data_IF_391059923814
#
_entry.id   IF_391059923814
#
_cell.length_a   1.000
_cell.length_b   1.000
_cell.length_c   1.000
_cell.angle_alpha   90.00
_cell.angle_beta   90.00
_cell.angle_gamma   90.00
#
_symmetry.space_group_name_H-M   'P 1'
#
loop_
_entity.id
_entity.type
_entity.pdbx_description
1 polymer ?
#
# COMPACT_ATOMS: atom_id res chain seq x y z
N UNK A 1 11.09 -18.79 22.36
CA UNK A 1 10.09 -19.32 23.11
C UNK A 1 8.84 -19.79 21.67
N UNK A 2 8.30 -20.50 22.45
CA UNK A 2 6.59 -20.81 21.83
C UNK A 2 5.75 -19.41 21.58
N UNK A 3 5.54 -18.91 20.19
CA UNK A 3 4.17 -17.67 19.77
C UNK A 3 3.07 -18.07 21.02
N UNK A 4 2.95 -17.02 21.47
CA UNK A 4 1.43 -16.96 22.37
C UNK A 4 0.52 -17.41 21.39
N UNK A 5 -0.35 -17.91 22.39
CA UNK A 5 -1.92 -18.42 21.74
C UNK A 5 -2.08 -17.29 21.17
N UNK A 6 -2.68 -15.65 21.49
CA UNK A 6 -3.21 -14.70 21.41
C UNK A 6 -2.58 -14.35 19.54
N UNK A 7 -0.69 -14.36 19.21
CA UNK A 7 -0.49 -14.32 18.11
C UNK A 7 -0.82 -15.29 17.41
N UNK A 8 -1.17 -16.43 17.06
CA UNK A 8 -1.44 -17.39 16.32
C UNK A 8 -2.94 -17.05 15.99
N UNK A 9 -3.97 -16.72 16.92
CA UNK A 9 -5.03 -16.36 16.49
C UNK A 9 -5.06 -15.08 15.77
N UNK A 10 -4.25 -14.43 15.94
CA UNK A 10 -4.43 -12.98 15.02
C UNK A 10 -3.90 -13.46 13.64
N UNK A 11 -2.88 -14.28 13.59
CA UNK A 11 -2.52 -15.01 12.07
C UNK A 11 -3.34 -15.94 10.92
N UNK A 12 -4.23 -16.52 12.36
CA UNK A 12 -5.26 -17.39 11.38
C UNK A 12 -6.21 -16.49 11.00
N UNK A 13 -7.03 -15.28 11.63
CA UNK A 13 -7.92 -14.34 11.65
C UNK A 13 -6.86 -13.73 10.19
N UNK A 14 -5.51 -13.56 10.30
CA UNK A 14 -4.90 -13.27 8.89
C UNK A 14 -5.23 -13.83 7.70
N UNK A 15 -5.15 -15.19 7.71
CA UNK A 15 -5.23 -15.78 6.76
C UNK A 15 -6.49 -16.11 6.30
N UNK A 16 -7.43 -16.06 6.69
CA UNK A 16 -8.84 -15.63 6.44
C UNK A 16 -8.80 -14.45 5.90
N UNK A 17 -8.67 -13.14 6.17
CA UNK A 17 -8.49 -12.26 5.66
C UNK A 17 -8.04 -12.23 4.09
N UNK A 18 -6.71 -12.88 3.89
CA UNK A 18 -6.56 -13.15 2.71
C UNK A 18 -6.95 -13.85 1.74
N UNK A 19 -8.23 -14.97 2.17
CA UNK A 19 -8.96 -15.58 1.57
C UNK A 19 -9.77 -15.14 0.46
N UNK A 20 -9.55 -14.07 -0.51
CA UNK A 20 -10.04 -13.19 -1.26
C UNK A 20 -9.91 -13.41 -2.66
N UNK A 21 -9.69 -14.64 -3.43
CA UNK A 21 -9.64 -15.38 -4.46
C UNK A 21 -10.91 -14.40 -5.98
N UNK A 22 -11.75 -14.53 -5.35
CA UNK A 22 -12.68 -13.67 -6.43
C UNK A 22 -11.96 -12.19 -6.90
N UNK A 23 -11.71 -11.67 -5.81
CA UNK A 23 -11.21 -10.08 -5.24
C UNK A 23 -9.78 -9.56 -6.47
N UNK A 24 -9.03 -10.90 -5.97
CA UNK A 24 -7.77 -11.36 -6.84
C UNK A 24 -7.38 -10.96 -8.18
N UNK A 25 -8.93 -11.77 -8.72
CA UNK A 25 -9.03 -11.95 -10.19
C UNK A 25 -9.76 -10.59 -10.37
N UNK A 26 -10.67 -10.15 -9.98
CA UNK A 26 -11.12 -8.62 -9.78
C UNK A 26 -9.88 -7.61 -10.49
N UNK A 27 -8.76 -7.66 -9.64
CA UNK A 27 -8.02 -6.29 -9.68
C UNK A 27 -7.05 -7.03 -10.88
N UNK A 28 -6.99 -7.97 -10.82
CA UNK A 28 -5.95 -8.40 -12.14
C UNK A 28 -6.16 -8.44 -13.45
N UNK A 29 -7.74 -8.52 -13.46
CA UNK A 29 -8.10 -8.25 -15.01
C UNK A 29 -8.71 -6.96 -14.88
N UNK A 30 -8.94 -5.52 -14.17
CA UNK A 30 -8.28 -4.07 -14.18
C UNK A 30 -7.06 -4.24 -14.31
N UNK A 31 -5.67 -4.56 -13.70
CA UNK A 31 -4.55 -4.37 -13.91
C UNK A 31 -3.98 -4.55 -15.09
N UNK A 32 -4.67 -6.02 -15.45
CA UNK A 32 -4.50 -6.15 -17.36
C UNK A 32 -4.18 -5.24 -18.64
N UNK A 33 -5.76 -4.08 -18.05
CA UNK A 33 -6.64 -3.27 -18.99
C UNK A 33 -6.16 -1.97 -18.69
N UNK A 34 -5.41 -1.22 -17.23
CA UNK A 34 -5.20 -0.45 -17.06
C UNK A 34 -3.78 -0.26 -16.51
N UNK A 35 -3.22 -0.86 -15.78
CA UNK A 35 -2.10 -0.89 -15.17
C UNK A 35 -1.09 -2.39 -15.41
N UNK A 36 -0.66 -2.39 -16.52
CA UNK A 36 -0.17 -4.19 -16.22
C UNK A 36 0.82 -3.98 -15.99
N UNK A 37 1.39 -3.15 -15.46
CA UNK A 37 3.12 -3.40 -14.51
C UNK A 37 2.69 -3.83 -13.34
N UNK A 38 1.54 -3.68 -12.34
CA UNK A 38 1.11 -3.99 -11.20
C UNK A 38 -0.03 -5.17 -11.59
N UNK A 39 -0.42 -5.76 -12.39
CA UNK A 39 -1.18 -7.52 -12.76
C UNK A 39 -0.29 -8.43 -12.28
N UNK A 40 -0.33 -8.40 -10.97
CA UNK A 40 0.32 -9.83 -9.73
C UNK A 40 -0.35 -9.87 -9.09
N UNK A 41 -1.59 -10.45 -9.36
CA UNK A 41 -2.74 -10.52 -8.28
C UNK A 41 -2.54 -12.33 -8.20
N UNK A 42 -2.99 -12.37 -9.06
CA UNK A 42 -3.31 -14.09 -9.33
C UNK A 42 -2.27 -14.53 -10.15
N UNK A 43 -1.36 -14.65 -10.74
CA UNK A 43 -0.06 -14.91 -11.61
C UNK A 43 1.63 -13.94 -11.14
N UNK A 44 2.39 -14.92 -11.02
CA UNK A 44 3.82 -13.91 -10.71
C UNK A 44 3.93 -13.77 -12.38
N UNK A 45 4.76 -12.63 -12.79
CA UNK A 45 5.47 -12.68 -14.08
C UNK A 45 6.88 -12.95 -13.79
N UNK A 46 7.18 -13.60 -14.98
CA UNK A 46 9.28 -13.96 -14.93
C UNK A 46 9.38 -12.31 -15.86
N UNK A 47 10.73 -12.61 -15.10
CA UNK A 47 11.67 -11.56 -16.40
C UNK A 47 11.90 -11.63 -17.44
N UNK A 48 11.33 -11.57 -18.35
CA UNK A 48 11.31 -12.22 -19.61
C UNK A 48 10.08 -12.77 -20.60
N UNK A 49 8.61 -12.59 -19.95
CA UNK A 49 7.63 -13.12 -20.21
C UNK A 49 7.11 -11.40 -21.39
N UNK A 50 6.47 -11.95 -22.63
CA UNK A 50 5.99 -10.68 -23.48
C UNK A 50 5.45 -9.63 -22.53
N UNK A 51 5.42 -8.46 -22.88
CA UNK A 51 4.99 -7.03 -21.84
C UNK A 51 3.64 -6.58 -22.32
N UNK A 52 2.75 -7.36 -21.91
CA UNK A 52 1.06 -6.69 -22.16
C UNK A 52 0.87 -6.72 -23.44
N UNK A 53 1.17 -8.03 -24.24
CA UNK A 53 0.76 -8.55 -25.65
C UNK A 53 -0.57 -8.66 -25.40
N UNK A 54 -1.37 -8.82 -25.24
CA UNK A 54 -2.97 -9.14 -24.74
C UNK A 54 -3.13 -7.55 -25.14
N UNK A 55 -2.30 -6.60 -24.77
CA UNK A 55 -3.30 -5.41 -25.25
C UNK A 55 -2.88 -4.81 -26.57
N UNK A 56 -4.35 -4.79 -27.20
CA UNK A 56 -4.35 -4.18 -28.92
C UNK A 56 -4.38 -2.48 -29.04
N UNK A 57 -4.20 -2.35 -27.86
CA UNK A 57 -4.74 -0.69 -28.02
C UNK A 57 -3.74 0.22 -26.62
N UNK A 58 -3.19 1.23 -26.46
CA UNK A 58 -2.79 1.90 -25.24
C UNK A 58 -3.75 2.80 -24.71
N UNK A 59 -4.83 3.25 -25.27
CA UNK A 59 -5.81 4.41 -24.88
C UNK A 59 -6.20 3.86 -23.35
N UNK A 60 -6.56 2.87 -22.76
CA UNK A 60 -6.65 3.06 -21.77
C UNK A 60 -6.21 3.54 -20.53
N UNK A 61 -4.88 2.57 -20.58
CA UNK A 61 -3.27 3.09 -20.00
C UNK A 61 -3.05 4.29 -19.90
N UNK A 62 -2.99 5.09 -21.36
CA UNK A 62 -2.75 6.54 -21.36
C UNK A 62 -3.36 7.16 -20.30
N UNK A 63 -4.98 7.15 -20.62
CA UNK A 63 -5.76 7.95 -19.87
C UNK A 63 -5.82 7.53 -18.48
N UNK A 64 -5.80 6.35 -17.54
CA UNK A 64 -5.26 6.08 -16.32
C UNK A 64 -3.95 7.00 -15.92
N UNK A 65 -2.96 6.98 -16.41
CA UNK A 65 -2.10 7.29 -16.47
C UNK A 65 -2.14 9.17 -16.18
N UNK A 66 -2.92 9.95 -17.35
CA UNK A 66 -3.14 11.13 -16.81
C UNK A 66 -3.72 11.69 -16.10
N UNK A 67 -5.20 10.54 -15.57
CA UNK A 67 -5.57 10.86 -14.23
C UNK A 67 -4.51 10.93 -13.13
N UNK A 68 -3.66 9.56 -13.22
CA UNK A 68 -3.04 9.52 -11.92
C UNK A 68 -1.98 10.77 -11.73
N UNK A 69 -1.39 11.32 -13.01
CA UNK A 69 -0.59 12.46 -12.82
C UNK A 69 -1.46 13.63 -12.71
N UNK A 70 -2.44 13.85 -12.70
CA UNK A 70 -3.48 14.79 -12.09
C UNK A 70 -3.52 14.73 -10.70
N UNK A 71 -3.67 13.51 -10.21
CA UNK A 71 -4.40 14.05 -8.63
C UNK A 71 -3.09 14.27 -7.73
N UNK A 72 -1.87 13.82 -8.68
CA UNK A 72 -0.68 14.78 -7.96
C UNK A 72 -0.50 15.99 -7.87
N UNK A 73 -0.87 16.45 -9.22
CA UNK A 73 -0.72 17.42 -9.68
C UNK A 73 -1.63 18.46 -8.69
N UNK A 74 -3.33 18.04 -8.38
CA UNK A 74 -4.20 18.28 -8.13
C UNK A 74 -4.35 18.42 -6.65
N UNK A 75 -3.81 17.18 -5.57
CA UNK A 75 -3.83 17.38 -4.75
C UNK A 75 -2.43 17.75 -3.78
N UNK A 76 -1.30 17.84 -4.59
CA UNK A 76 0.15 18.40 -4.34
C UNK A 76 0.92 18.78 -5.17
N UNK A 77 0.43 20.47 -5.39
CA UNK A 77 1.02 21.03 -6.09
C UNK A 77 2.43 21.31 -5.28
N UNK A 78 3.65 20.78 -6.02
CA UNK A 78 4.97 20.96 -5.57
C UNK A 78 5.38 22.81 -6.32
N UNK A 79 4.90 23.18 -7.19
CA UNK A 79 5.61 24.66 -7.31
C UNK A 79 5.09 25.81 -6.52
N UNK A 80 3.91 25.76 -5.37
CA UNK A 80 3.39 26.73 -4.91
C UNK A 80 4.86 26.82 -3.68
N UNK A 81 5.68 28.31 -3.61
CA UNK A 81 6.27 28.45 -2.80
C UNK A 81 5.94 28.82 -1.72
N UNK A 82 6.62 28.79 -0.89
CA UNK A 82 6.31 27.96 0.60
C UNK A 82 5.63 29.48 1.62
N UNK A 83 5.57 30.86 1.16
CA UNK A 83 4.97 32.15 1.21
C UNK A 83 3.73 32.26 0.99
N UNK A 84 3.45 31.32 -0.61
CA UNK A 84 1.95 31.46 -1.04
C UNK A 84 0.94 30.70 -0.45
N UNK A 85 -0.64 31.38 0.21
CA UNK A 85 -1.41 30.43 -0.05
C UNK A 85 -1.53 29.78 -1.10
N UNK A 86 -1.50 28.44 -0.74
CA UNK A 86 -1.67 27.34 -1.65
C UNK A 86 -1.01 26.43 -1.43
N UNK A 87 -0.21 25.90 -0.71
CA UNK A 87 0.07 24.57 0.14
C UNK A 87 -0.60 23.82 0.42
N UNK A 88 -0.69 22.81 0.27
CA UNK A 88 -1.65 21.60 0.09
C UNK A 88 -2.14 21.35 1.62
N UNK A 89 -0.99 21.47 2.65
CA UNK A 89 -1.70 21.49 3.94
C UNK A 89 -0.70 22.97 4.69
N UNK A 90 -1.86 22.94 5.74
CA UNK A 90 -0.77 24.11 6.86
C UNK A 90 -1.36 23.62 8.47
N UNK A 91 -0.52 23.76 9.40
CA UNK A 91 -0.50 23.61 10.68
C UNK A 91 -1.23 24.56 11.49
N UNK A 92 -2.32 24.80 11.53
CA UNK A 92 -2.98 25.71 12.72
C UNK A 92 -4.06 24.97 14.01
N UNK A 93 -3.81 26.00 14.62
CA UNK A 93 -4.79 25.95 16.20
C UNK A 93 -6.30 25.97 16.02
N UNK A 94 -7.15 25.39 16.74
CA UNK A 94 -8.39 25.29 16.46
C UNK A 94 -9.01 26.44 17.33
N UNK A 95 -7.89 27.06 17.92
CA UNK A 95 -8.52 28.26 19.22
C UNK A 95 -7.50 29.73 18.61
N UNK A 96 -7.91 31.10 18.85
CA UNK A 96 -7.89 32.25 18.58
C UNK A 96 -6.06 32.42 18.77
N UNK A 97 -5.75 32.41 17.43
CA UNK A 97 -3.95 32.77 17.43
C UNK A 97 -3.59 34.36 17.65
N UNK A 98 -2.42 33.63 19.00
CA UNK A 98 -1.43 35.40 18.68
C UNK A 98 -0.56 34.95 17.92
N UNK A 99 0.28 36.52 17.53
CA UNK A 99 1.17 36.68 16.72
C UNK A 99 2.58 35.51 16.41
N UNK A 100 2.88 35.11 17.66
CA UNK A 100 3.87 34.49 18.26
C UNK A 100 3.08 32.80 17.51
N UNK A 101 1.98 32.70 18.27
CA UNK A 101 1.73 31.27 18.20
C UNK A 101 1.66 30.63 16.55
N UNK A 102 1.53 31.94 15.64
CA UNK A 102 1.15 31.86 14.43
C UNK A 102 1.98 31.89 13.66
N UNK A 103 3.45 32.16 13.73
CA UNK A 103 5.25 32.22 13.39
C UNK A 103 5.12 30.94 14.00
N UNK A 104 5.14 30.34 15.12
CA UNK A 104 5.63 28.85 14.96
C UNK A 104 4.79 28.11 14.77
N UNK A 105 3.24 27.90 14.37
CA UNK A 105 2.54 27.06 13.40
C UNK A 105 3.09 27.18 12.35
N UNK A 106 3.28 28.56 11.57
CA UNK A 106 4.25 28.89 10.04
C UNK A 106 5.52 28.12 9.90
N UNK A 107 6.51 27.76 11.14
CA UNK A 107 7.72 27.20 11.16
C UNK A 107 7.67 25.58 11.29
N UNK A 108 6.61 25.18 12.19
CA UNK A 108 6.09 23.76 12.20
C UNK A 108 5.61 23.42 10.41
N UNK A 109 5.25 24.37 9.73
CA UNK A 109 4.71 23.51 9.08
C UNK A 109 5.55 23.40 7.75
N UNK A 110 6.73 24.48 7.84
CA UNK A 110 8.05 24.72 7.20
C UNK A 110 8.62 23.27 7.50
N UNK A 111 9.07 23.00 8.88
CA UNK A 111 9.83 21.93 8.90
C UNK A 111 8.99 21.01 8.70
N UNK A 112 7.56 20.19 8.75
CA UNK A 112 6.81 19.02 8.49
C UNK A 112 7.36 18.93 7.05
N UNK A 113 6.89 20.03 6.29
CA UNK A 113 7.01 20.19 4.46
C UNK A 113 8.91 19.58 4.01
N UNK A 114 9.93 20.03 4.99
CA UNK A 114 11.24 20.21 4.64
C UNK A 114 11.14 18.53 4.98
N UNK A 115 11.01 17.73 6.10
CA UNK A 115 11.42 15.92 6.30
C UNK A 115 10.41 15.38 5.36
N UNK A 116 8.89 15.68 5.03
CA UNK A 116 8.24 15.12 3.96
C UNK A 116 8.99 15.12 2.29
N UNK A 117 9.49 16.16 2.18
CA UNK A 117 9.67 16.30 1.00
C UNK A 117 11.44 16.39 0.89
N UNK A 118 12.26 15.49 2.09
CA UNK A 118 13.38 14.76 1.76
C UNK A 118 13.81 13.89 0.73
N UNK A 119 14.64 13.60 0.01
CA UNK A 119 14.76 12.36 -0.86
C UNK A 119 14.79 11.51 0.19
N UNK A 120 15.35 11.27 0.92
CA UNK A 120 15.54 9.81 1.68
C UNK A 120 14.02 9.15 2.50
N UNK A 121 13.32 10.51 2.57
CA UNK A 121 11.57 9.85 3.32
C UNK A 121 10.72 9.07 1.96
N UNK A 122 11.36 9.62 0.33
CA UNK A 122 10.71 8.68 -0.98
C UNK A 122 8.87 9.08 -0.84
N UNK A 123 8.39 10.26 -0.34
CA UNK A 123 7.41 10.74 -0.23
C UNK A 123 6.82 10.76 -1.63
N UNK A 124 7.57 11.71 -2.65
CA UNK A 124 7.24 11.97 -3.81
C UNK A 124 6.88 10.69 -4.95
N UNK A 125 7.62 9.53 -4.36
CA UNK A 125 7.92 8.65 -4.89
C UNK A 125 6.70 7.57 -4.48
N UNK A 126 6.26 7.12 -3.09
CA UNK A 126 5.42 6.84 -2.60
C UNK A 126 4.21 6.88 -3.04
N UNK A 127 3.71 8.70 -3.05
CA UNK A 127 2.10 9.24 -3.20
C UNK A 127 2.40 8.70 -5.06
N UNK A 128 3.23 8.62 -5.96
CA UNK A 128 2.98 8.60 -6.87
C UNK A 128 1.98 7.41 -7.30
N UNK A 129 3.02 6.43 -6.99
CA UNK A 129 3.15 5.05 -6.76
C UNK A 129 1.87 5.01 -6.29
N UNK A 130 1.19 5.30 -5.11
CA UNK A 130 0.13 5.59 -4.72
C UNK A 130 -1.41 6.02 -5.12
N UNK A 131 -0.98 7.14 -5.95
CA UNK A 131 -1.89 7.89 -7.10
C UNK A 131 -2.19 7.28 -7.94
N UNK A 132 -1.31 6.46 -8.86
CA UNK A 132 -1.67 5.60 -9.79
C UNK A 132 -2.88 4.35 -9.40
N UNK A 133 -2.03 3.54 -8.20
CA UNK A 133 -3.12 2.83 -7.67
C UNK A 133 -4.35 2.98 -7.06
N UNK A 134 -4.56 4.43 -6.84
CA UNK A 134 -5.76 4.83 -6.28
C UNK A 134 -7.06 4.63 -7.30
N UNK A 135 -6.10 5.60 -8.93
CA UNK A 135 -6.99 5.93 -10.21
C UNK A 135 -7.29 4.31 -10.54
N UNK A 136 -6.59 3.68 -10.18
CA UNK A 136 -6.61 2.15 -11.09
C UNK A 136 -7.90 1.19 -10.39
N UNK A 137 -7.56 0.91 -9.05
CA UNK A 137 -8.38 0.02 -7.84
C UNK A 137 -9.13 0.60 -6.88
N UNK A 138 -8.88 2.16 -6.99
CA UNK A 138 -10.09 2.70 -6.12
C UNK A 138 -9.31 3.12 -4.67
N UNK A 139 -8.24 2.45 -4.57
CA UNK A 139 -7.57 2.35 -2.74
C UNK A 139 -5.81 2.46 -3.33
N UNK A 140 -5.00 2.63 -2.35
CA UNK A 140 -3.53 2.50 -2.09
C UNK A 140 -3.32 2.04 -1.05
N UNK A 141 -1.86 1.63 -0.59
CA UNK A 141 -1.49 1.48 0.66
C UNK A 141 -0.04 1.99 0.77
N UNK A 142 -0.19 3.13 1.94
CA UNK A 142 0.82 3.97 1.95
C UNK A 142 1.50 3.21 3.64
N UNK A 143 2.74 3.18 3.77
CA UNK A 143 2.79 2.93 5.30
C UNK A 143 3.82 4.34 5.43
N UNK A 144 3.54 4.56 6.86
CA UNK A 144 4.46 5.63 7.40
C UNK A 144 5.25 5.16 8.04
N UNK A 145 6.41 5.33 8.37
CA UNK A 145 7.81 4.64 9.59
C UNK A 145 8.81 5.90 9.46
N UNK A 146 9.63 5.34 10.28
CA UNK A 146 11.17 5.98 10.45
C UNK A 146 12.06 4.84 9.56
N UNK A 147 13.29 5.05 8.90
CA UNK A 147 14.16 4.81 8.07
C UNK A 147 14.85 3.44 9.15
N UNK A 148 15.51 3.19 9.17
CA UNK A 148 16.62 2.52 9.84
C UNK A 148 17.79 2.86 10.77
N UNK A 149 18.23 3.86 10.06
CA UNK A 149 19.08 4.97 11.12
C UNK A 149 17.86 6.08 12.13
N UNK A 150 16.41 5.67 11.48
CA UNK A 150 15.81 6.33 12.56
C UNK A 150 16.08 8.09 12.02
N UNK A 151 16.25 8.34 11.51
CA UNK A 151 16.65 10.17 11.28
C UNK A 151 15.43 10.64 10.76
N UNK A 152 15.09 9.72 9.48
CA UNK A 152 14.19 10.75 8.40
C UNK A 152 13.01 9.74 8.67
N UNK A 153 11.57 10.01 8.16
CA UNK A 153 10.85 9.67 7.68
C UNK A 153 10.39 8.61 6.58
N UNK A 154 10.17 7.43 6.28
CA UNK A 154 9.72 6.55 5.09
C UNK A 154 8.77 6.33 4.63
N UNK A 155 8.02 6.87 3.66
CA UNK A 155 6.92 6.33 3.08
C UNK A 155 7.47 5.04 1.84
N UNK A 156 6.45 4.47 2.16
CA UNK A 156 6.54 3.40 1.11
C UNK A 156 5.10 2.27 0.38
N UNK A 157 5.15 2.44 -1.26
CA UNK A 157 3.63 2.16 -1.19
C UNK A 157 4.01 0.72 -1.15
N UNK A 158 2.41 -0.23 -0.94
CA UNK A 158 2.29 -1.34 -0.83
C UNK A 158 1.72 -2.05 -1.54
N UNK A 159 1.83 -3.21 -2.18
CA UNK A 159 0.79 -3.69 -3.49
C UNK A 159 -0.63 -4.38 -2.65
N UNK A 160 -1.47 -4.17 -3.15
CA UNK A 160 -2.56 -4.76 -2.60
C UNK A 160 -3.03 -6.27 -2.62
N UNK A 161 -2.17 -6.98 -2.98
CA UNK A 161 -2.09 -8.67 -2.70
C UNK A 161 -1.85 -8.38 -1.52
N UNK A 162 -0.63 -8.55 -1.41
CA UNK A 162 0.12 -8.78 -0.06
C UNK A 162 -0.48 -7.63 1.19
N UNK A 163 -1.33 -6.79 1.44
CA UNK A 163 -1.82 -6.03 2.20
C UNK A 163 -3.45 -6.50 2.60
N UNK A 164 -3.93 -6.72 3.71
CA UNK A 164 -5.50 -6.69 3.52
C UNK A 164 -6.05 -5.83 5.23
N UNK A 165 -6.81 -5.60 5.02
CA UNK A 165 -7.80 -5.12 6.67
C UNK A 165 -8.88 -5.16 6.74
N UNK A 166 -9.41 -4.37 8.30
CA UNK A 166 -10.95 -4.76 8.14
C UNK A 166 -11.65 -3.42 8.73
N UNK A 167 -12.51 -3.36 8.44
CA UNK A 167 -13.43 -1.80 9.37
C UNK A 167 -14.02 -1.96 10.69
N UNK A 168 -13.96 -1.36 11.87
CA UNK A 168 -14.81 -1.96 12.73
C UNK A 168 -16.49 -0.91 12.27
N UNK A 169 -17.51 -1.19 13.38
CA UNK A 169 -18.81 -0.47 12.83
C UNK A 169 -18.69 0.78 12.53
N UNK A 170 -18.11 1.66 12.74
CA UNK A 170 -18.36 3.10 12.55
C UNK A 170 -17.53 3.06 10.99
N UNK A 171 -17.26 2.20 10.21
CA UNK A 171 -16.47 1.74 9.01
C UNK A 171 -14.91 2.54 9.21
N UNK A 172 -14.16 2.61 10.47
CA UNK A 172 -13.06 2.98 10.43
C UNK A 172 -12.20 1.99 9.99
N UNK A 173 -10.90 1.79 9.67
CA UNK A 173 -9.85 0.86 9.75
C UNK A 173 -9.26 0.47 10.74
N UNK A 174 -9.69 -0.72 11.01
CA UNK A 174 -9.50 -0.96 12.98
C UNK A 174 -7.95 -2.21 12.82
N UNK A 175 -7.86 -2.85 11.86
CA UNK A 175 -6.96 -3.87 12.00
C UNK A 175 -6.54 -3.83 10.60
N UNK A 176 -4.87 -4.19 10.35
CA UNK A 176 -4.34 -3.98 8.97
C UNK A 176 -3.20 -5.57 9.12
N UNK A 177 -2.83 -6.13 8.37
CA UNK A 177 -2.04 -7.15 8.10
C UNK A 177 -1.14 -6.68 6.98
N UNK A 178 -0.26 -7.58 7.10
CA UNK A 178 0.72 -7.08 5.87
C UNK A 178 1.96 -8.50 5.63
N UNK A 179 1.59 -9.23 4.17
CA UNK A 179 2.83 -9.98 3.66
C UNK A 179 3.74 -9.42 3.70
N UNK A 180 5.81 -9.91 4.19
CA UNK A 180 6.01 -9.06 3.74
C UNK A 180 7.41 -10.11 3.62
N UNK A 181 7.88 -10.59 2.36
CA UNK A 181 8.94 -11.52 2.11
C UNK A 181 10.59 -10.59 1.80
N UNK A 182 11.22 -10.41 3.16
CA UNK A 182 12.47 -9.88 3.46
C UNK A 182 13.48 -11.16 2.81
N UNK A 183 14.66 -10.72 2.36
CA UNK A 183 15.96 -12.01 2.70
C UNK A 183 16.38 -11.62 3.92
N UNK A 184 16.95 -13.03 4.42
CA UNK A 184 18.06 -12.84 5.99
C UNK A 184 18.28 -11.53 6.48
N UNK A 185 18.97 -11.34 4.94
CA UNK A 185 20.14 -10.20 5.19
C UNK A 185 19.57 -8.90 5.48
N UNK A 186 18.11 -8.71 5.21
CA UNK A 186 17.48 -7.80 5.56
C UNK A 186 17.05 -7.98 6.62
N UNK A 187 16.52 -8.88 6.57
CA UNK A 187 15.66 -8.84 8.25
C UNK A 187 16.47 -8.45 9.50
N UNK A 188 17.79 -8.83 8.96
CA UNK A 188 18.96 -8.97 10.12
C UNK A 188 19.32 -7.59 10.75
N UNK A 189 18.98 -6.71 9.52
CA UNK A 189 19.45 -5.39 9.36
C UNK A 189 18.65 -4.18 10.00
N UNK A 190 17.22 -5.07 9.95
CA UNK A 190 16.38 -4.11 10.29
C UNK A 190 15.66 -4.08 11.58
N UNK A 191 16.10 -5.98 11.92
CA UNK A 191 15.82 -5.96 13.49
C UNK A 191 16.84 -6.69 14.10
N UNK A 192 17.90 -5.85 14.47
CA UNK A 192 19.13 -6.15 15.34
C UNK A 192 18.81 -6.94 16.63
N UNK A 193 19.71 -8.07 16.41
CA UNK A 193 19.16 -8.73 17.68
C UNK A 193 18.00 -9.45 18.31
N UNK A 194 16.70 -8.88 17.30
CA UNK A 194 15.66 -9.60 17.45
C UNK A 194 15.09 -10.72 16.44
N UNK A 195 16.11 -11.10 16.10
CA UNK A 195 15.97 -12.50 14.72
C UNK A 195 15.80 -13.69 15.11
N UNK A 196 15.37 -14.50 14.86
CA UNK A 196 15.80 -16.03 15.22
C UNK A 196 16.82 -16.71 14.91
N UNK A 197 16.99 -17.17 15.69
CA UNK A 197 18.50 -18.12 15.26
C UNK A 197 18.64 -18.99 14.22
N UNK A 198 17.65 -19.83 13.70
CA UNK A 198 17.69 -20.41 12.18
C UNK A 198 17.58 -19.50 11.16
N UNK A 199 17.23 -17.81 11.63
CA UNK A 199 17.32 -16.79 9.99
C UNK A 199 18.56 -16.66 10.21
N UNK A 200 19.41 -16.36 11.44
CA UNK A 200 21.00 -15.70 11.86
C UNK A 200 21.99 -17.39 11.22
N UNK A 201 21.54 -18.47 11.11
CA UNK A 201 22.26 -19.50 10.58
C UNK A 201 21.69 -19.49 9.21
N UNK A 202 20.94 -19.44 8.17
CA UNK A 202 20.40 -19.29 7.15
C UNK A 202 21.28 -17.56 6.37
N UNK A 203 21.43 -16.62 7.68
CA UNK A 203 22.23 -15.45 7.01
C UNK A 203 23.76 -16.03 6.59
N UNK A 204 24.31 -17.14 7.30
CA UNK A 204 25.22 -17.51 7.10
C UNK A 204 25.13 -18.38 5.52
N UNK A 205 24.55 -18.87 5.57
CA UNK A 205 24.31 -19.94 4.27
C UNK A 205 24.24 -18.92 2.95
N UNK A 206 23.15 -18.87 2.99
CA UNK A 206 22.07 -18.48 2.15
C UNK A 206 21.39 -16.58 2.47
N UNK A 207 22.16 -15.60 2.16
CA UNK A 207 21.92 -14.25 2.91
C UNK A 207 20.91 -14.16 1.73
N UNK A 208 20.47 -14.62 0.58
CA UNK A 208 19.43 -14.41 -0.29
C UNK A 208 17.98 -14.99 -0.06
N UNK A 209 18.18 -15.77 0.75
CA UNK A 209 16.88 -16.87 1.15
C UNK A 209 15.56 -15.92 1.90
N UNK A 210 14.29 -15.82 1.36
CA UNK A 210 13.14 -15.17 1.65
C UNK A 210 12.32 -15.90 2.66
N UNK A 211 12.11 -15.21 3.71
CA UNK A 211 11.65 -15.49 4.72
C UNK A 211 10.25 -14.90 4.93
N UNK A 212 9.33 -15.91 5.09
CA UNK A 212 7.72 -15.48 5.71
C UNK A 212 7.85 -13.93 6.80
N UNK A 213 7.48 -12.92 6.95
CA UNK A 213 7.21 -12.11 7.38
C UNK A 213 5.80 -11.86 7.73
N UNK A 214 4.90 -11.53 9.16
CA UNK A 214 3.76 -11.10 8.75
C UNK A 214 3.41 -9.70 9.69
N UNK A 215 3.28 -8.60 9.30
CA UNK A 215 3.29 -7.27 10.56
C UNK A 215 2.14 -6.91 10.22
N UNK A 216 1.64 -6.74 11.95
CA UNK A 216 -0.01 -6.49 11.64
C UNK A 216 -0.17 -5.31 12.47
N UNK A 217 -0.72 -4.37 12.57
CA UNK A 217 -1.42 -3.01 13.10
C UNK A 217 -3.27 -3.22 13.63
N UNK A 218 -2.90 -3.17 14.57
CA UNK A 218 -4.06 -3.52 15.26
C UNK A 218 -4.57 -2.41 16.62
N UNK A 219 -5.99 -2.12 16.07
CA UNK A 219 -6.45 -0.96 17.42
C UNK A 219 -6.39 -1.68 18.93
N UNK A 220 -5.70 -0.80 20.23
CA UNK A 220 -5.38 -1.12 21.19
C UNK A 220 -6.66 -2.28 21.67
N UNK A 221 -7.51 -1.25 21.60
CA UNK A 221 -8.93 -2.22 22.15
C UNK A 221 -9.42 -3.15 21.98
N UNK A 222 -9.31 -3.94 20.77
CA UNK A 222 -9.28 -4.85 19.79
C UNK A 222 -8.21 -6.18 20.09
N UNK A 223 -7.25 -5.55 20.56
CA UNK A 223 -5.94 -6.01 20.92
C UNK A 223 -5.72 -6.60 21.78
N UNK A 224 -6.10 -5.57 23.16
CA UNK A 224 -6.50 -6.23 25.00
C UNK A 224 -7.71 -6.72 24.72
N UNK A 225 -9.21 -6.83 24.21
CA UNK A 225 -10.39 -7.80 24.63
C UNK A 225 -9.41 -9.34 24.17
N UNK A 226 -8.63 -9.60 23.49
CA UNK A 226 -7.72 -10.76 22.73
C UNK A 226 -6.83 -11.34 24.21
N UNK A 227 -6.26 -10.47 25.20
CA UNK A 227 -5.46 -10.86 25.94
C UNK A 227 -6.42 -10.43 27.60
N UNK A 228 -6.30 -11.37 28.07
CA UNK A 228 -6.92 -11.51 29.43
C UNK A 228 -5.77 -11.15 30.99
N UNK A 229 -4.62 -11.14 30.37
CA UNK A 229 -3.19 -11.05 31.55
C UNK A 229 -2.35 -9.71 30.87
N UNK A 230 -2.58 -8.81 29.81
CA UNK A 230 -1.91 -8.59 28.78
C UNK A 230 -1.41 -6.48 29.59
N UNK A 231 0.05 -5.97 29.27
CA UNK A 231 -0.02 -4.89 28.82
C UNK A 231 -0.66 -3.94 28.30
N UNK A 232 -1.74 -3.20 29.30
CA UNK A 232 -2.30 -2.12 28.52
C UNK A 232 -0.98 -1.35 27.73
N UNK A 233 -1.54 -1.09 26.58
CA UNK A 233 -0.33 -0.23 25.91
C UNK A 233 -1.33 1.04 26.01
N UNK A 234 -0.77 2.50 26.03
CA UNK A 234 -1.04 4.05 26.66
C UNK A 234 -1.16 4.51 24.90
N UNK A 235 -1.14 3.81 23.85
CA UNK A 235 -1.10 4.22 22.37
C UNK A 235 -2.05 3.58 21.80
N UNK A 236 -2.99 3.94 20.97
CA UNK A 236 -3.88 3.70 20.32
C UNK A 236 -4.12 2.51 18.68
N UNK A 237 -2.68 2.30 18.53
CA UNK A 237 -2.84 1.39 18.03
C UNK A 237 -1.12 0.34 18.60
N UNK A 238 -1.47 -1.00 18.08
CA UNK A 238 -0.85 -1.94 18.37
C UNK A 238 0.47 -2.45 17.08
N UNK A 239 1.22 -2.19 16.85
CA UNK A 239 2.55 -2.91 15.75
C UNK A 239 2.83 -4.01 16.34
N UNK A 240 2.77 -5.40 15.69
CA UNK A 240 3.12 -6.49 15.83
C UNK A 240 4.57 -7.37 14.46
N UNK A 241 5.41 -7.76 14.93
CA UNK A 241 6.16 -8.00 13.77
C UNK A 241 6.20 -9.56 14.35
N UNK A 242 6.03 -10.56 13.33
CA UNK A 242 6.18 -11.92 13.49
C UNK A 242 6.72 -12.32 12.14
N UNK A 243 7.90 -13.36 12.67
CA UNK A 243 8.84 -14.32 11.60
C UNK A 243 7.24 -15.76 11.59
N UNK A 244 6.59 -15.75 10.42
CA UNK A 244 5.38 -16.70 10.54
C UNK A 244 6.60 -18.56 9.89
N UNK A 245 7.62 -17.88 9.08
CA UNK A 245 8.30 -19.06 9.13
C UNK A 245 8.94 -19.71 10.23
N UNK A 246 9.49 -19.40 11.42
CA UNK A 246 9.99 -19.78 12.59
C UNK A 246 8.87 -19.55 14.18
N UNK A 247 7.72 -19.14 13.68
CA UNK A 247 7.13 -18.82 14.50
C UNK A 247 7.50 -18.32 15.83
N UNK A 248 8.33 -17.04 15.29
CA UNK A 248 8.76 -16.06 16.29
C UNK A 248 8.24 -14.69 16.12
N UNK A 249 8.22 -14.17 17.62
CA UNK A 249 8.07 -12.28 17.82
C UNK A 249 9.05 -11.76 17.92
N UNK A 250 8.88 -10.95 16.52
CA UNK A 250 10.39 -9.85 16.77
C UNK A 250 10.25 -9.04 17.29
N UNK A 251 9.09 -7.98 17.08
CA UNK A 251 8.59 -7.09 17.83
C UNK A 251 7.45 -6.53 17.82
N UNK A 252 6.41 -6.09 19.38
CA UNK A 252 5.61 -5.87 19.84
C UNK A 252 5.62 -4.04 20.48
N UNK A 253 5.05 -3.35 19.73
CA UNK A 253 5.23 -1.81 19.97
C UNK A 253 3.79 -0.87 19.77
N UNK A 254 3.74 -0.42 21.24
CA UNK A 254 2.56 0.63 20.89
C UNK A 254 2.99 1.55 20.06
N UNK A 255 1.89 2.31 18.86
CA UNK A 255 2.56 3.45 18.01
C UNK A 255 1.02 4.13 18.58
N UNK A 256 1.15 5.26 18.59
CA UNK A 256 0.28 6.49 18.29
C UNK A 256 -0.46 6.61 16.96
N UNK A 257 0.27 6.22 16.05
CA UNK A 257 -0.22 6.19 14.48
C UNK A 257 -0.75 5.45 13.77
N UNK A 258 -1.33 5.40 12.79
CA UNK A 258 -2.05 3.83 12.35
C UNK A 258 -0.97 3.19 11.47
N UNK A 259 0.53 3.76 11.14
CA UNK A 259 1.27 3.53 10.48
C UNK A 259 1.13 3.45 8.79
N UNK A 260 -0.17 2.44 8.23
CA UNK A 260 -0.49 2.39 7.31
C UNK A 260 -1.64 3.47 6.41
N UNK A 261 -1.72 4.05 5.60
CA UNK A 261 -2.50 5.38 5.01
C UNK A 261 -3.04 4.11 3.97
N UNK A 262 -4.69 4.40 3.99
CA UNK A 262 -5.38 3.37 3.33
C UNK A 262 -6.28 4.82 3.06
N UNK A 263 -5.83 5.40 2.02
CA UNK A 263 -7.37 5.85 1.21
C UNK A 263 -8.53 5.05 0.06
N UNK A 264 -9.41 5.88 0.16
CA UNK A 264 -10.70 5.10 -0.76
C UNK A 264 -11.37 6.15 -1.74
N UNK A 265 -11.39 5.38 -2.64
CA UNK A 265 -11.79 6.64 -3.73
C UNK A 265 -13.60 6.88 -3.38
N UNK A 266 -14.16 5.70 -3.80
CA UNK A 266 -16.02 5.51 -3.36
C UNK A 266 -16.18 4.16 -2.23
N UNK A 267 -16.54 4.38 -1.30
CA UNK A 267 -16.74 2.96 -0.54
C UNK A 267 -18.62 2.60 -0.66
N UNK A 268 -18.33 1.14 -1.20
CA UNK A 268 -19.89 0.73 -1.64
C UNK A 268 -20.41 0.14 -0.20
N UNK A 269 -21.43 0.38 0.48
CA UNK A 269 -22.42 0.40 1.80
C UNK A 269 -22.50 -1.76 1.61
N UNK A 270 -21.68 -2.30 2.80
CA UNK A 270 -21.50 -3.68 2.89
C UNK A 270 -19.58 -4.18 2.41
N UNK A 271 -18.80 -3.68 1.41
CA UNK A 271 -17.81 -3.39 0.76
C UNK A 271 -16.51 -2.99 2.05
N UNK A 272 -15.65 -3.14 2.63
CA UNK A 272 -14.49 -2.55 2.71
C UNK A 272 -13.53 -1.64 1.85
N UNK A 273 -13.52 -2.32 0.87
CA UNK A 273 -12.85 -2.05 -0.48
C UNK A 273 -13.36 -1.06 -0.97
N UNK A 274 -12.60 0.01 -1.51
CA UNK A 274 -12.97 0.67 -2.64
C UNK A 274 -13.20 0.89 -4.26
N UNK A 275 -13.63 1.36 -5.00
CA UNK A 275 -14.26 1.03 -6.00
C UNK A 275 -13.44 2.53 -7.52
N UNK A 276 -12.96 2.24 -8.04
CA UNK A 276 -12.41 3.60 -9.05
C UNK A 276 -13.21 3.30 -9.71
N UNK A 277 -13.45 5.19 -10.69
CA UNK A 277 -13.54 5.39 -11.40
C UNK A 277 -13.59 4.48 -13.06
N UNK A 278 -12.27 4.06 -12.57
CA UNK A 278 -11.68 2.91 -13.68
C UNK A 278 -12.10 1.76 -14.21
N UNK A 279 -12.39 0.88 -12.71
CA UNK A 279 -13.17 -0.18 -12.68
C UNK A 279 -14.70 0.01 -13.32
N UNK A 280 -15.27 1.21 -12.07
CA UNK A 280 -16.84 1.23 -12.35
C UNK A 280 -17.51 1.66 -13.96
N UNK A 281 -16.75 2.22 -14.19
CA UNK A 281 -17.28 2.73 -15.75
C UNK A 281 -16.13 2.21 -17.04
N UNK A 282 -14.89 2.54 -16.98
CA UNK A 282 -13.91 2.21 -17.85
C UNK A 282 -14.01 1.17 -18.30
N UNK A 283 -13.99 0.11 -17.28
CA UNK A 283 -13.59 -1.16 -17.64
C UNK A 283 -14.33 -2.37 -18.94
N UNK A 284 -15.33 -1.87 -18.48
CA UNK A 284 -16.35 -2.46 -19.91
C UNK A 284 -16.11 -1.48 -21.18
N UNK A 285 -15.97 -0.34 -21.49
CA UNK A 285 -15.57 0.50 -22.26
C UNK A 285 -13.67 0.11 -23.13
N UNK A 286 -13.22 -0.46 -21.87
CA UNK A 286 -11.39 -0.43 -22.18
C UNK A 286 -11.72 -1.82 -22.53
N UNK A 287 -12.59 -3.19 -22.44
CA UNK A 287 -12.80 -4.55 -22.95
C UNK A 287 -13.23 -4.18 -24.47
N UNK A 288 -14.26 -3.44 -24.93
CA UNK A 288 -15.04 -2.92 -25.98
C UNK A 288 -14.11 -2.65 -26.89
N UNK A 289 -12.96 -1.74 -26.58
CA UNK A 289 -12.20 -0.81 -27.35
C UNK A 289 -10.86 -1.95 -27.90
N UNK A 290 -10.29 -2.44 -26.79
CA UNK A 290 -9.44 -3.97 -27.44
C UNK A 290 -10.05 -4.61 -28.30
N UNK A 291 -11.44 -5.27 -28.00
CA UNK A 291 -12.04 -6.34 -29.15
C UNK A 291 -12.43 -5.98 -30.20
N UNK A 292 -12.62 -4.21 -30.51
CA UNK A 292 -12.80 -3.48 -31.31
C UNK A 292 -11.68 -2.98 -32.22
N UNK A 293 -10.51 -2.63 -31.82
CA UNK A 293 -9.15 -3.14 -32.21
C UNK A 293 -8.62 -4.29 -33.03
N UNK A 294 -8.80 -5.21 -32.27
CA UNK A 294 -8.32 -6.88 -32.53
C UNK A 294 -8.79 -6.92 -33.78
N UNK A 295 -10.61 -7.04 -33.94
CA UNK A 295 -11.26 -7.08 -35.01
C UNK A 295 -10.91 -5.95 -35.95
N UNK A 296 -10.91 -5.13 -35.84
CA UNK A 296 -10.71 -4.28 -37.35
C UNK A 296 -8.69 -4.59 -37.84
N UNK A 297 -8.11 -5.04 -36.94
CA UNK A 297 -6.72 -5.64 -37.33
C UNK A 297 -6.88 -6.81 -38.36
N UNK A 298 -7.43 -7.60 -37.64
CA UNK A 298 -8.02 -8.72 -38.56
C UNK A 298 -8.76 -8.91 -39.62
N UNK A 299 -9.95 -7.18 -39.67
CA UNK A 299 -10.45 -7.67 -40.87
C UNK A 299 -9.36 -6.71 -41.81
N UNK A 300 -8.15 -5.82 -40.99
CA UNK A 300 -7.18 -5.44 -41.80
C UNK A 300 -6.52 -6.20 -42.97
N UNK A 301 -5.90 -7.69 -42.32
CA UNK A 301 -5.26 -8.55 -43.11
C UNK A 301 -5.83 -9.26 -43.72
N UNK A 302 -7.37 -9.31 -43.43
CA UNK A 302 -7.98 -10.02 -44.41
C UNK A 302 -8.35 -9.04 -45.58
N UNK A 303 -8.00 -7.99 -45.45
CA UNK A 303 -8.41 -7.32 -46.88
C UNK A 303 -7.40 -6.92 -47.71
N UNK A 304 -5.87 -7.18 -47.14
CA UNK A 304 -4.74 -6.64 -47.76
C UNK A 304 -4.09 -8.49 -48.44
N UNK A 305 -4.63 -9.92 -47.59
CA UNK A 305 -4.33 -10.58 -47.88
C UNK A 305 -5.76 -11.63 -48.01
N UNK A 306 -6.33 -11.05 -48.98
CA UNK A 306 -7.75 -12.30 -48.94
C UNK A 306 -7.36 -13.90 -48.91
N UNK A 307 -8.34 -14.56 -48.41
CA UNK A 307 -7.75 -16.03 -48.06
C UNK A 307 -8.45 -16.63 -49.70
N UNK A 308 -7.70 -17.58 -50.76
CA UNK A 308 -7.39 -17.88 -51.86
C UNK A 308 -9.06 -18.98 -51.86
#
# INVERSE_FOLDING_TARGET
MALDKRLKQLLLDGDKMFTRGSLMSFWQEAALQFYPEMAEFTSKRSLGDEFADHLTTSYPLIARRTLGDSLGALLRPVNLDTTSPGVWFSIRSGAKEDTEARRWLEAATLTQRKAMYDPDSAFTRATKEGDHAFATFGQCVISLGLNIARDTLLYQSWHLRDVVWTENAEGKIDHVQRKWKPSASQLARTFPGKVHAKVMEKLKDDPFAEIVCRHIVIETDNYEQRDSNGNKFRTKWVSIWIDVTNDHLMEEVGSRSRIYIIPRWVTVPGSQYASSPAVTAALPDARLIQAMTLTLLEASEKWADPPI
#
